data_IF_564770659201
#
_entry.id   IF_564770659201
#
_cell.length_a   1.000
_cell.length_b   1.000
_cell.length_c   1.000
_cell.angle_alpha   90.00
_cell.angle_beta   90.00
_cell.angle_gamma   90.00
#
_symmetry.space_group_name_H-M   'P 1'
#
loop_
_entity.id
_entity.type
_entity.pdbx_description
1 polymer ?
#
# COMPACT_ATOMS: atom_id res chain seq x y z
N UNK A 1 -21.17 30.13 -23.66
CA UNK A 1 -21.38 28.72 -22.34
C UNK A 1 -20.49 28.25 -21.44
N UNK A 2 -20.59 28.60 -20.35
CA UNK A 2 -19.99 27.88 -19.06
C UNK A 2 -20.92 27.11 -18.96
N UNK A 3 -20.62 25.59 -18.87
CA UNK A 3 -21.42 24.81 -18.56
C UNK A 3 -20.60 24.45 -16.74
N UNK A 4 -21.30 24.09 -15.67
CA UNK A 4 -21.03 24.22 -14.30
C UNK A 4 -20.06 22.97 -14.12
N UNK A 5 -18.94 23.13 -13.86
CA UNK A 5 -17.34 22.24 -13.43
C UNK A 5 -17.82 21.45 -12.30
N UNK A 6 -18.17 20.24 -12.73
CA UNK A 6 -18.47 19.32 -11.94
C UNK A 6 -17.51 19.09 -10.30
N UNK A 7 -17.58 19.49 -9.52
CA UNK A 7 -17.13 19.27 -8.22
C UNK A 7 -16.57 18.06 -8.30
N UNK A 8 -15.28 17.50 -8.49
CA UNK A 8 -15.30 16.09 -7.65
C UNK A 8 -15.57 16.13 -6.50
N UNK A 9 -16.81 14.79 -6.46
CA UNK A 9 -16.92 14.15 -5.02
C UNK A 9 -15.76 13.44 -4.77
N UNK A 10 -15.29 13.93 -3.33
CA UNK A 10 -14.09 13.35 -2.88
C UNK A 10 -14.18 11.48 -3.02
N UNK A 11 -13.49 11.74 -3.39
CA UNK A 11 -13.36 9.72 -3.47
C UNK A 11 -13.17 9.19 -2.05
N UNK A 12 -13.76 7.90 -1.92
CA UNK A 12 -13.58 7.45 -0.59
C UNK A 12 -11.64 7.25 -0.29
N UNK A 13 -11.50 7.37 0.87
CA UNK A 13 -10.22 7.20 1.52
C UNK A 13 -9.54 5.93 1.20
N UNK A 14 -8.46 6.06 0.97
CA UNK A 14 -7.51 5.03 0.75
C UNK A 14 -7.64 3.78 1.19
N UNK A 15 -6.98 2.56 1.10
CA UNK A 15 -6.90 1.95 1.85
C UNK A 15 -5.54 1.34 2.38
N UNK A 16 -5.08 1.28 3.38
CA UNK A 16 -3.31 0.08 3.91
C UNK A 16 -4.10 -1.07 4.12
N UNK A 17 -3.25 -1.52 3.31
CA UNK A 17 -3.40 -3.33 3.50
C UNK A 17 -2.13 -3.89 4.31
N UNK A 18 -1.54 -3.79 5.51
CA UNK A 18 -0.14 -3.98 5.91
C UNK A 18 -0.28 -5.85 6.37
N UNK A 19 1.10 -5.55 6.73
CA UNK A 19 1.65 -7.01 7.60
C UNK A 19 2.33 -6.72 8.75
N UNK A 20 2.86 -7.09 9.79
CA UNK A 20 2.93 -6.85 11.02
C UNK A 20 4.34 -5.70 11.34
N UNK A 21 4.60 -5.19 10.01
CA UNK A 21 5.65 -4.29 10.14
C UNK A 21 4.83 -3.07 9.61
N UNK A 22 3.52 -3.24 9.47
CA UNK A 22 2.43 -1.79 9.19
C UNK A 22 1.46 -1.99 10.39
N UNK A 23 1.72 -3.11 11.70
CA UNK A 23 1.08 -2.70 12.41
C UNK A 23 0.94 -1.32 13.67
N UNK A 24 1.98 -0.84 13.73
CA UNK A 24 2.04 0.64 15.10
C UNK A 24 1.76 1.51 13.77
N UNK A 25 2.21 1.54 12.35
CA UNK A 25 1.59 2.55 11.72
C UNK A 25 0.01 2.30 11.53
N UNK A 26 -0.39 1.74 11.34
CA UNK A 26 -2.01 1.48 10.63
C UNK A 26 -2.89 2.86 11.56
N UNK A 27 -2.70 2.51 13.09
CA UNK A 27 -3.58 4.27 13.57
C UNK A 27 -3.15 5.20 13.39
N UNK A 28 -1.70 5.62 13.44
CA UNK A 28 -1.00 6.78 12.47
C UNK A 28 -1.98 7.04 11.24
N UNK A 29 -1.46 6.00 10.41
CA UNK A 29 -2.53 6.35 8.94
C UNK A 29 -3.71 6.56 8.83
N UNK A 30 -4.29 5.86 9.85
CA UNK A 30 -5.70 6.45 9.95
C UNK A 30 -5.89 7.48 10.49
N UNK A 31 -5.18 7.98 11.23
CA UNK A 31 -4.92 9.46 11.72
C UNK A 31 -5.04 10.49 10.92
N UNK A 32 -4.66 10.31 9.46
CA UNK A 32 -4.43 11.46 8.47
C UNK A 32 -5.03 10.97 7.39
N UNK A 33 -6.19 9.64 7.47
CA UNK A 33 -7.34 9.74 6.46
C UNK A 33 -7.01 8.32 5.96
N UNK A 34 -6.20 7.17 6.09
CA UNK A 34 -6.35 6.31 5.57
C UNK A 34 -7.26 5.13 6.09
N UNK A 35 -7.82 4.46 5.67
CA UNK A 35 -8.51 3.23 6.27
C UNK A 35 -7.27 2.58 6.04
N UNK A 36 -7.26 1.66 7.37
CA UNK A 36 -6.65 0.56 7.40
C UNK A 36 -6.24 -0.35 8.49
N UNK A 37 -5.66 -1.23 7.86
CA UNK A 37 -6.10 -2.63 8.39
C UNK A 37 -4.39 -3.38 8.24
N UNK A 38 -3.56 -3.95 9.08
CA UNK A 38 -2.19 -4.35 9.57
C UNK A 38 -2.76 -5.32 10.41
N UNK A 39 -2.01 -6.71 9.86
CA UNK A 39 -2.58 -8.03 10.54
C UNK A 39 -1.04 -8.89 10.67
N UNK A 40 -0.94 -9.33 11.71
CA UNK A 40 0.76 -10.11 12.10
C UNK A 40 0.36 -11.52 10.87
N UNK A 41 1.45 -11.67 10.46
CA UNK A 41 1.20 -13.07 9.64
C UNK A 41 0.95 -12.95 8.05
N UNK A 42 -0.25 -11.74 8.18
CA UNK A 42 -0.76 -12.01 6.64
C UNK A 42 0.11 -12.12 5.08
N UNK A 43 -0.13 -12.44 4.46
CA UNK A 43 0.39 -12.89 3.30
C UNK A 43 0.17 -11.98 2.54
N UNK A 44 0.99 -11.57 0.94
CA UNK A 44 0.40 -11.20 0.12
C UNK A 44 -1.14 -11.39 -0.86
N UNK A 45 -0.57 -12.60 -0.68
CA UNK A 45 -2.20 -12.99 -1.37
C UNK A 45 -3.64 -12.97 -1.01
N UNK A 46 -3.36 -12.80 0.24
CA UNK A 46 -4.63 -12.23 1.65
C UNK A 46 -5.54 -11.02 0.98
N UNK A 47 -4.46 -9.85 0.54
CA UNK A 47 -4.45 -8.39 0.16
C UNK A 47 -5.99 -8.82 -1.37
N UNK A 48 -5.77 -9.95 -2.15
CA UNK A 48 -5.99 -10.17 -3.59
C UNK A 48 -7.72 -10.54 -3.32
N UNK A 49 -8.10 -11.83 -1.98
CA UNK A 49 -9.21 -11.47 -1.69
C UNK A 49 -9.93 -10.27 -0.71
N UNK A 50 -9.47 -9.62 -0.01
CA UNK A 50 -9.61 -8.63 0.10
C UNK A 50 -10.21 -7.50 -0.31
N UNK A 51 -9.09 -7.29 -1.56
CA UNK A 51 -9.80 -6.33 -2.82
C UNK A 51 -11.13 -6.74 -3.53
N UNK A 52 -11.02 -7.95 -3.54
CA UNK A 52 -12.06 -8.71 -4.78
C UNK A 52 -13.41 -8.54 -4.35
N UNK A 53 -13.69 -8.74 -2.20
CA UNK A 53 -14.65 -8.94 -1.95
C UNK A 53 -14.64 -7.37 -1.73
N UNK A 54 -13.81 -6.05 -1.39
CA UNK A 54 -14.48 -5.30 -1.29
C UNK A 54 -14.99 -4.37 -2.89
N UNK A 55 -14.67 -5.13 -3.56
CA UNK A 55 -15.22 -4.50 -5.22
C UNK A 55 -16.45 -5.08 -5.22
N UNK A 56 -16.42 -6.03 -4.86
CA UNK A 56 -17.66 -6.61 -5.12
C UNK A 56 -19.15 -5.71 -4.41
N UNK A 57 -18.73 -5.64 -3.23
CA UNK A 57 -18.99 -4.58 -1.74
C UNK A 57 -19.54 -3.24 -2.47
N UNK A 58 -19.12 -3.19 -3.83
CA UNK A 58 -18.82 -1.51 -4.02
C UNK A 58 -18.25 -0.31 -3.23
N UNK A 59 -17.18 -1.05 -2.27
CA UNK A 59 -16.53 -0.45 -0.89
C UNK A 59 -14.87 -0.24 -1.40
N UNK A 60 -14.27 -0.98 -2.72
CA UNK A 60 -13.36 -0.65 -2.81
C UNK A 60 -12.71 0.92 -2.98
N UNK A 61 -11.99 1.62 -2.71
CA UNK A 61 -11.32 3.08 -2.83
C UNK A 61 -10.84 2.53 -4.16
N UNK A 62 -10.42 3.74 -4.84
CA UNK A 62 -9.57 3.83 -5.78
C UNK A 62 -7.95 3.64 -5.62
N UNK A 63 -7.58 3.97 -4.40
CA UNK A 63 -6.26 3.97 -4.07
C UNK A 63 -5.97 2.46 -2.84
N UNK A 64 -5.29 1.73 -3.24
CA UNK A 64 -5.05 0.95 -2.51
C UNK A 64 -3.34 0.88 -2.31
N UNK A 65 -2.80 0.66 -0.86
CA UNK A 65 -1.97 0.78 -0.14
C UNK A 65 -1.18 -0.70 0.21
N UNK A 66 -0.50 -1.71 -0.14
CA UNK A 66 -0.03 -2.87 0.15
C UNK A 66 1.30 -3.10 0.28
N UNK A 67 1.59 -3.26 1.87
CA UNK A 67 2.76 -2.94 2.66
C UNK A 67 3.27 -4.80 2.96
N UNK A 68 2.64 -5.76 2.25
CA UNK A 68 2.57 -6.98 2.61
C UNK A 68 3.86 -7.40 1.50
N UNK A 69 4.61 -8.84 2.15
CA UNK A 69 5.84 -9.33 1.29
C UNK A 69 6.99 -10.09 2.58
N UNK A 70 7.15 -9.12 3.53
CA UNK A 70 7.63 -9.54 4.52
C UNK A 70 7.61 -11.17 5.49
N UNK A 71 6.24 -11.93 5.44
CA UNK A 71 5.94 -13.14 5.54
C UNK A 71 6.15 -13.86 4.48
N UNK A 72 6.69 -13.52 3.36
CA UNK A 72 6.53 -14.88 2.31
C UNK A 72 7.26 -13.95 1.07
N UNK A 73 7.92 -14.45 -0.13
CA UNK A 73 7.90 -14.01 -1.36
C UNK A 73 6.39 -13.70 -1.89
N UNK A 74 6.09 -12.69 -2.26
CA UNK A 74 5.00 -12.59 -3.26
C UNK A 74 5.16 -13.43 -4.55
N UNK A 75 3.74 -14.08 -4.77
CA UNK A 75 4.06 -15.19 -5.56
C UNK A 75 3.82 -14.41 -7.16
N UNK A 76 4.43 -15.32 -8.04
CA UNK A 76 4.71 -14.54 -9.48
C UNK A 76 3.06 -14.64 -9.49
N UNK A 77 3.07 -13.40 -10.92
CA UNK A 77 1.44 -13.11 -11.07
C UNK A 77 0.79 -12.11 -9.85
N UNK A 78 1.09 -12.65 -8.84
CA UNK A 78 0.02 -11.57 -7.62
C UNK A 78 -0.15 -10.67 -7.74
N UNK A 79 0.62 -10.04 -8.26
CA UNK A 79 0.12 -8.40 -8.35
C UNK A 79 -0.52 -7.83 -9.25
N UNK A 80 -0.17 -8.15 -10.12
CA UNK A 80 -1.22 -8.10 -11.75
C UNK A 80 -2.77 -8.64 -11.52
N UNK A 81 -3.10 -10.00 -11.00
CA UNK A 81 -4.03 -10.54 -10.22
C UNK A 81 -4.81 -9.34 -8.87
N UNK A 82 -4.41 -8.62 -8.34
CA UNK A 82 -4.02 -7.66 -7.85
C UNK A 82 -5.06 -6.60 -8.09
N UNK A 83 -4.17 -6.11 -9.18
CA UNK A 83 -4.14 -4.83 -10.14
C UNK A 83 -5.23 -5.12 -11.16
N UNK A 84 -5.80 -6.73 -11.59
CA UNK A 84 -7.23 -6.77 -12.33
C UNK A 84 -8.25 -6.89 -11.32
N UNK A 85 -8.58 -7.44 -10.22
CA UNK A 85 -9.17 -7.27 -9.26
C UNK A 85 -9.92 -5.84 -8.24
N UNK A 86 -8.98 -4.88 -9.31
CA UNK A 86 -9.41 -3.17 -8.59
C UNK A 86 -9.97 -2.87 -9.78
N UNK A 87 -9.83 -3.01 -11.13
CA UNK A 87 -10.35 -3.07 -12.38
C UNK A 87 -9.97 -2.13 -12.97
N UNK A 88 -10.55 -0.61 -13.53
CA UNK A 88 -9.58 -0.79 -14.95
C UNK A 88 -9.63 0.92 -14.37
N UNK A 89 -10.00 1.52 -12.83
CA UNK A 89 -9.85 2.64 -12.63
C UNK A 89 -8.90 3.21 -10.92
N UNK A 90 -8.46 1.32 -10.65
CA UNK A 90 -7.95 1.24 -10.00
C UNK A 90 -6.23 1.68 -9.55
N UNK A 91 -5.87 2.08 -8.65
CA UNK A 91 -4.44 2.60 -8.36
C UNK A 91 -3.87 1.52 -7.02
N UNK A 92 -2.85 1.11 -7.90
CA UNK A 92 -2.45 0.11 -6.38
C UNK A 92 -0.86 0.97 -5.89
N UNK A 93 -0.41 0.98 -4.85
CA UNK A 93 0.66 1.31 -4.19
C UNK A 93 1.22 -0.01 -3.54
N UNK A 94 2.94 -0.48 -4.04
CA UNK A 94 3.23 -1.03 -3.29
C UNK A 94 4.47 -0.78 -2.33
N UNK A 95 4.67 -0.77 -0.67
CA UNK A 95 5.63 -0.23 -0.19
C UNK A 95 6.45 -1.51 0.20
N UNK A 96 8.17 -1.70 -0.38
CA UNK A 96 8.93 -2.48 -0.40
C UNK A 96 9.26 -2.94 1.31
N UNK A 97 9.49 -4.04 1.29
CA UNK A 97 9.56 -4.91 2.37
C UNK A 97 11.00 -5.18 2.12
N UNK A 98 11.70 -4.43 3.92
CA UNK A 98 13.47 -4.28 4.31
C UNK A 98 14.39 -5.65 3.58
N UNK A 99 13.50 -6.62 4.79
CA UNK A 99 14.30 -8.33 4.14
C UNK A 99 13.76 -9.12 3.69
N UNK A 100 13.13 -8.50 2.60
CA UNK A 100 12.13 -9.84 1.86
C UNK A 100 13.25 -9.04 0.13
N UNK A 101 14.19 -9.59 -0.13
CA UNK A 101 14.63 -9.06 -1.25
C UNK A 101 13.50 -9.38 -2.84
N UNK A 102 13.10 -10.83 -2.76
CA UNK A 102 12.89 -11.46 -3.73
C UNK A 102 11.34 -10.64 -3.88
N UNK A 103 10.23 -10.50 -2.92
CA UNK A 103 9.41 -9.53 -2.52
C UNK A 103 9.69 -7.95 -3.08
N UNK A 104 10.76 -7.33 -2.43
CA UNK A 104 11.03 -6.21 -2.96
C UNK A 104 11.25 -5.99 -4.89
N UNK A 105 12.08 -6.94 -5.56
CA UNK A 105 12.52 -7.12 -6.90
C UNK A 105 11.47 -6.81 -7.73
N UNK A 106 10.62 -8.06 -6.98
CA UNK A 106 8.52 -8.46 -8.00
C UNK A 106 8.07 -6.81 -7.65
N UNK A 107 8.19 -6.27 -6.98
CA UNK A 107 7.56 -4.90 -6.53
C UNK A 107 8.00 -4.04 -7.76
N UNK A 108 9.32 -3.66 -7.60
CA UNK A 108 9.81 -3.05 -8.73
C UNK A 108 9.98 -3.21 -9.75
N UNK A 109 9.71 -4.91 -10.64
CA UNK A 109 9.33 -5.13 -11.36
C UNK A 109 8.19 -4.69 -11.72
N UNK A 110 7.24 -5.15 -10.77
CA UNK A 110 5.72 -4.70 -11.61
C UNK A 110 5.72 -3.11 -11.42
N UNK A 111 6.18 -2.42 -10.74
CA UNK A 111 5.94 -0.80 -10.94
C UNK A 111 6.24 -0.24 -11.98
N UNK A 112 7.24 -1.08 -13.28
CA UNK A 112 8.23 -0.18 -13.97
C UNK A 112 6.72 -1.24 -15.05
N UNK A 113 6.81 -2.61 -15.04
CA UNK A 113 5.67 -2.96 -16.32
C UNK A 113 4.63 -2.47 -16.15
N UNK A 114 3.48 -2.30 -15.01
CA UNK A 114 2.32 -1.06 -15.18
C UNK A 114 2.32 0.30 -14.52
N UNK A 115 3.46 0.78 -14.81
CA UNK A 115 3.30 2.36 -14.30
C UNK A 115 2.41 2.98 -14.18
N UNK A 116 1.17 2.83 -14.90
CA UNK A 116 0.09 3.73 -15.30
C UNK A 116 -1.36 3.46 -14.05
N UNK A 117 -0.52 1.93 -13.28
CA UNK A 117 -1.55 1.83 -12.41
C UNK A 117 -1.00 1.13 -10.55
N UNK A 118 0.44 1.25 -11.25
CA UNK A 118 0.83 0.78 -9.99
C UNK A 118 2.25 1.56 -9.39
N UNK A 119 2.68 1.76 -8.81
CA UNK A 119 3.67 3.03 -7.68
C UNK A 119 4.39 2.29 -7.10
N UNK A 120 5.16 2.10 -6.62
CA UNK A 120 5.83 1.18 -5.64
C UNK A 120 6.81 2.43 -4.63
N UNK A 121 6.33 2.60 -3.70
CA UNK A 121 7.31 2.98 -2.71
C UNK A 121 8.46 2.35 -1.93
N UNK A 122 9.60 2.30 -2.52
CA UNK A 122 10.29 1.56 -1.96
C UNK A 122 10.73 2.00 -0.61
N UNK A 123 10.72 1.69 0.81
CA UNK A 123 10.55 1.87 1.70
C UNK A 123 11.79 0.96 2.30
N UNK A 124 12.23 -0.22 1.87
CA UNK A 124 13.77 -0.44 2.22
C UNK A 124 14.60 0.10 1.56
N UNK A 125 14.51 0.72 0.58
CA UNK A 125 15.26 1.92 0.19
C UNK A 125 15.75 2.84 0.99
N UNK A 126 14.52 3.92 1.13
CA UNK A 126 14.01 4.93 1.76
C UNK A 126 14.81 4.39 3.16
N UNK A 127 14.35 3.73 3.79
CA UNK A 127 14.88 3.10 5.03
C UNK A 127 16.35 2.70 5.59
N UNK A 128 17.16 2.84 4.36
CA UNK A 128 18.50 2.03 4.49
C UNK A 128 19.08 2.78 5.55
N UNK A 129 19.57 2.30 6.10
CA UNK A 129 20.28 3.14 7.52
C UNK A 129 19.83 3.88 8.64
N UNK A 130 18.59 3.91 8.66
CA UNK A 130 18.10 4.77 9.45
C UNK A 130 17.83 4.28 10.60
N UNK A 131 17.80 4.78 11.87
CA UNK A 131 17.46 4.02 13.48
C UNK A 131 16.15 3.99 13.88
N UNK A 132 15.29 3.87 12.79
CA UNK A 132 13.66 3.70 12.55
C UNK A 132 13.23 2.16 13.11
N UNK A 133 14.24 1.06 13.40
CA UNK A 133 13.14 -0.06 13.26
C UNK A 133 13.52 -0.97 14.88
N UNK A 134 12.88 -1.52 15.61
CA UNK A 134 13.21 -2.73 16.64
C UNK A 134 14.28 -3.15 16.41
N UNK A 135 15.21 -4.05 17.29
CA UNK A 135 16.02 -4.97 17.37
C UNK A 135 15.96 -5.73 16.48
N UNK A 136 14.78 -6.20 15.50
CA UNK A 136 15.04 -7.04 14.86
C UNK A 136 15.56 -6.53 13.44
N UNK A 137 15.43 -5.50 12.95
CA UNK A 137 15.55 -4.53 12.05
C UNK A 137 14.22 -4.41 11.08
N UNK A 138 13.30 -5.40 11.21
CA UNK A 138 12.20 -5.31 10.10
C UNK A 138 10.62 -4.59 10.79
N UNK A 139 10.49 -4.86 11.96
CA UNK A 139 9.65 -4.28 12.58
C UNK A 139 9.90 -2.56 12.97
N UNK A 140 8.93 -1.37 12.50
CA UNK A 140 9.45 0.17 13.05
C UNK A 140 9.20 0.39 14.71
N UNK A 141 9.75 0.97 14.89
CA UNK A 141 9.26 1.70 16.22
C UNK A 141 8.48 2.54 15.99
N UNK A 142 7.78 3.03 17.62
CA UNK A 142 7.34 4.07 17.37
C UNK A 142 7.53 5.49 16.74
N UNK A 143 8.73 5.71 16.49
CA UNK A 143 9.40 7.17 16.05
C UNK A 143 9.85 6.40 14.50
N UNK A 144 9.53 5.17 13.96
CA UNK A 144 9.77 4.71 12.81
C UNK A 144 8.29 4.57 11.95
N UNK A 145 7.51 4.61 12.73
CA UNK A 145 6.34 4.56 12.28
C UNK A 145 5.65 6.06 11.80
N UNK A 146 5.82 6.75 12.51
CA UNK A 146 5.77 8.21 12.23
C UNK A 146 6.59 8.39 11.03
N UNK A 147 7.79 7.81 10.97
CA UNK A 147 8.95 8.15 9.40
C UNK A 147 8.13 7.70 8.42
N UNK A 148 7.57 6.33 8.55
CA UNK A 148 6.59 5.42 7.77
C UNK A 148 6.06 6.13 7.60
N UNK A 149 4.44 6.52 8.66
CA UNK A 149 3.10 7.56 8.28
C UNK A 149 3.81 8.54 7.34
N UNK A 150 4.67 9.30 7.58
CA UNK A 150 4.73 10.46 6.45
C UNK A 150 5.43 10.61 5.19
N UNK A 151 6.44 9.04 5.29
CA UNK A 151 6.51 8.37 3.42
C UNK A 151 5.41 8.36 2.80
N UNK A 152 4.10 7.78 3.26
CA UNK A 152 3.06 7.19 2.90
C UNK A 152 2.30 8.32 2.32
N UNK A 153 2.36 9.13 3.43
CA UNK A 153 1.21 10.60 3.41
C UNK A 153 0.87 11.12 1.62
N UNK A 154 1.81 11.07 0.48
CA UNK A 154 2.11 11.38 -1.05
C UNK A 154 0.39 10.14 -1.57
N UNK A 155 0.65 9.02 -0.99
CA UNK A 155 -0.34 8.40 -1.74
C UNK A 155 -2.13 9.04 -1.40
N UNK A 156 -2.27 9.36 -0.47
CA UNK A 156 -3.49 10.05 -0.35
C UNK A 156 -3.66 11.47 -1.39
N UNK A 157 -2.64 12.17 -1.92
CA UNK A 157 -2.68 12.64 -3.21
C UNK A 157 -3.42 11.84 -4.35
N UNK A 158 -3.48 10.90 -4.20
CA UNK A 158 -3.18 9.76 -5.83
C UNK A 158 -4.55 9.29 -5.68
N UNK A 159 -5.56 9.70 -4.21
CA UNK A 159 -6.97 9.67 -4.25
C UNK A 159 -7.78 10.59 -5.06
N UNK A 160 -7.22 11.62 -4.95
CA UNK A 160 -7.53 13.13 -4.64
C UNK A 160 -7.35 13.31 -6.39
N UNK A 161 -7.30 12.25 -7.22
CA UNK A 161 -6.71 12.59 -8.71
C UNK A 161 -7.93 11.27 -9.41
#
# INVERSE_FOLDING_TARGET
>A
RHGPRRKAVPGRAPLFIGDSTGIIAAPKLAGIGFRSDARGCRQYTEAIGMVSRLRRAHRLPRVVVVALGVNGPIPPGAIGRTVRAMGSRGKLVLVTPRRQGTSRRRMLAAGRRLSRRVKVFDWARYSAGKPWFAGDGIHVSHFGAKKYTRYLRPALQLARR
#
